data_IF_691372689652
#
_entry.id   IF_691372689652
#
_cell.length_a   1.000
_cell.length_b   1.000
_cell.length_c   1.000
_cell.angle_alpha   90.00
_cell.angle_beta   90.00
_cell.angle_gamma   90.00
#
_symmetry.space_group_name_H-M   'P 1'
#
loop_
_entity.id
_entity.type
_entity.pdbx_description
1 polymer ?
#
# COMPACT_ATOMS: atom_id res chain seq x y z
N UNK A 1 3.98 -13.46 -5.18
CA UNK A 1 4.33 -13.92 -4.04
C UNK A 1 5.46 -13.41 -3.09
N UNK A 2 4.89 -12.34 -2.46
CA UNK A 2 6.10 -11.64 -1.41
C UNK A 2 6.17 -12.19 -0.02
N UNK A 3 4.98 -11.91 0.15
CA UNK A 3 4.21 -12.08 1.51
C UNK A 3 4.36 -13.61 2.11
N UNK A 4 4.07 -14.25 0.87
CA UNK A 4 3.97 -15.81 1.37
C UNK A 4 5.36 -16.39 1.72
N UNK A 5 6.45 -15.89 0.71
CA UNK A 5 7.33 -16.48 0.45
C UNK A 5 9.00 -15.90 1.52
N UNK A 6 7.88 -14.89 1.84
CA UNK A 6 9.29 -14.06 2.93
C UNK A 6 9.15 -13.68 4.57
N UNK A 7 7.82 -14.18 4.97
CA UNK A 7 7.43 -14.35 5.99
C UNK A 7 7.80 -15.07 7.32
N UNK A 8 7.75 -13.73 8.10
CA UNK A 8 9.27 -14.25 9.22
C UNK A 8 8.02 -13.96 10.87
N UNK A 9 8.63 -14.86 11.79
CA UNK A 9 7.60 -14.74 12.77
C UNK A 9 8.14 -13.03 13.48
N UNK A 10 9.61 -12.49 13.59
CA UNK A 10 9.50 -10.97 13.89
C UNK A 10 9.32 -10.07 13.28
N UNK A 11 8.20 -10.65 11.63
CA UNK A 11 7.75 -8.68 11.22
C UNK A 11 6.29 -9.83 11.01
N UNK A 12 5.81 -10.89 11.99
CA UNK A 12 4.34 -11.29 11.64
C UNK A 12 3.27 -10.50 11.78
N UNK A 13 2.82 -9.17 12.11
CA UNK A 13 2.41 -8.14 11.81
C UNK A 13 2.45 -7.25 10.56
N UNK A 14 3.39 -6.79 9.96
CA UNK A 14 4.07 -6.58 9.20
C UNK A 14 3.15 -6.82 7.97
N UNK A 15 3.58 -8.21 7.59
CA UNK A 15 3.52 -9.53 6.85
C UNK A 15 1.88 -9.34 7.14
N UNK A 16 0.89 -9.66 8.13
CA UNK A 16 -0.19 -9.65 8.07
C UNK A 16 -1.18 -8.34 7.08
N UNK A 17 -0.98 -7.18 7.47
CA UNK A 17 -1.12 -5.94 7.13
C UNK A 17 -0.72 -6.00 5.63
N UNK A 18 0.46 -5.99 5.28
CA UNK A 18 1.08 -6.47 3.73
C UNK A 18 0.23 -7.34 2.82
N UNK A 19 -0.35 -8.83 3.60
CA UNK A 19 -1.39 -9.22 3.24
C UNK A 19 -2.59 -8.85 2.98
N UNK A 20 -3.66 -8.10 3.67
CA UNK A 20 -5.16 -7.73 4.11
C UNK A 20 -4.64 -6.50 2.99
N UNK A 21 -3.66 -5.46 2.38
CA UNK A 21 -3.60 -4.52 1.54
C UNK A 21 -3.39 -4.95 0.12
N UNK A 22 -2.83 -6.04 0.48
CA UNK A 22 -2.30 -6.80 -1.27
C UNK A 22 -3.59 -7.10 -1.70
N UNK A 23 -4.70 -7.74 -0.54
CA UNK A 23 -6.47 -7.64 -1.11
C UNK A 23 -6.69 -6.46 -1.76
N UNK A 24 -6.59 -6.00 -0.93
CA UNK A 24 -7.56 -4.44 -1.25
C UNK A 24 -6.66 -3.51 -2.40
N UNK A 25 -5.67 -3.55 -2.78
CA UNK A 25 -4.59 -3.70 -3.40
C UNK A 25 -5.40 -3.84 -4.83
N UNK A 26 -5.25 -5.53 -5.06
CA UNK A 26 -6.10 -6.65 -5.92
C UNK A 26 -7.49 -5.73 -6.71
N UNK A 27 -8.96 -5.34 -5.50
CA UNK A 27 -10.29 -4.87 -5.57
C UNK A 27 -10.06 -3.94 -6.44
N UNK A 28 -9.36 -2.84 -5.98
CA UNK A 28 -8.77 -1.48 -6.62
C UNK A 28 -8.42 -1.47 -8.03
N UNK A 29 -7.57 -2.32 -8.46
CA UNK A 29 -6.67 -2.57 -9.84
C UNK A 29 -8.25 -3.37 -10.98
N UNK A 30 -8.58 -4.08 -10.02
CA UNK A 30 -10.37 -5.42 -10.59
C UNK A 30 -11.35 -3.74 -10.77
N UNK A 31 -11.37 -3.20 -9.76
CA UNK A 31 -12.83 -1.96 -10.35
C UNK A 31 -12.05 -1.31 -11.11
N UNK A 32 -10.88 -0.76 -11.06
CA UNK A 32 -10.27 0.32 -12.41
C UNK A 32 -10.13 -0.60 -13.45
N UNK A 33 -10.25 -1.58 -13.68
CA UNK A 33 -10.16 -3.07 -15.00
C UNK A 33 -11.64 -2.65 -15.41
N UNK A 34 -12.34 -2.63 -14.59
CA UNK A 34 -14.08 -2.61 -15.06
C UNK A 34 -14.43 -1.22 -15.80
N UNK A 35 -14.19 0.08 -15.00
CA UNK A 35 -14.21 1.12 -15.55
C UNK A 35 -13.34 1.84 -16.84
N UNK A 36 -12.23 0.56 -17.04
CA UNK A 36 -11.28 1.07 -18.24
C UNK A 36 -12.37 0.36 -19.08
N UNK A 37 -13.22 -0.67 -19.39
CA UNK A 37 -14.11 -1.42 -20.39
C UNK A 37 -15.34 -0.89 -20.40
N UNK A 38 -15.38 0.17 -19.38
CA UNK A 38 -16.99 0.55 -19.39
C UNK A 38 -17.11 2.11 -18.88
N UNK A 39 -17.03 2.53 -17.82
CA UNK A 39 -17.13 4.01 -17.17
C UNK A 39 -16.03 4.46 -17.05
N UNK A 40 -16.05 5.48 -18.14
CA UNK A 40 -14.34 6.08 -18.62
C UNK A 40 -14.12 7.34 -17.39
N UNK A 41 -15.50 8.03 -16.79
CA UNK A 41 -15.36 8.94 -15.85
C UNK A 41 -14.93 8.57 -14.44
N UNK A 42 -15.19 7.32 -13.98
CA UNK A 42 -15.04 6.69 -13.02
C UNK A 42 -13.97 6.60 -12.62
N UNK A 43 -13.13 6.34 -13.96
CA UNK A 43 -11.76 5.54 -14.35
C UNK A 43 -10.75 7.03 -14.11
N UNK A 44 -11.49 8.24 -14.46
CA UNK A 44 -10.58 9.01 -14.83
C UNK A 44 -10.97 9.90 -12.92
N UNK A 45 -12.14 9.87 -12.20
CA UNK A 45 -12.16 10.49 -11.05
C UNK A 45 -11.23 9.57 -9.93
N UNK A 46 -10.69 8.08 -9.80
CA UNK A 46 -10.22 7.56 -9.32
C UNK A 46 -8.91 7.28 -9.32
N UNK A 47 -8.40 8.04 -10.99
CA UNK A 47 -7.18 7.63 -11.34
C UNK A 47 -6.01 7.74 -10.06
N UNK A 48 -5.88 8.49 -9.14
CA UNK A 48 -5.22 8.96 -8.73
C UNK A 48 -4.63 8.37 -7.25
N UNK A 49 -5.85 7.95 -6.96
CA UNK A 49 -6.02 7.12 -5.31
C UNK A 49 -5.97 5.74 -6.23
N UNK A 50 -5.81 4.98 -7.56
CA UNK A 50 -5.61 3.68 -7.53
C UNK A 50 -3.93 3.89 -7.83
N UNK A 51 -3.58 5.33 -8.36
CA UNK A 51 -2.09 5.05 -8.17
C UNK A 51 -1.14 5.25 -6.83
N UNK A 52 -1.84 5.82 -5.73
CA UNK A 52 -1.43 6.04 -4.33
C UNK A 52 -1.24 4.67 -3.81
N UNK A 53 -2.63 3.90 -4.05
CA UNK A 53 -2.60 2.45 -3.81
C UNK A 53 -1.18 1.81 -4.33
N UNK A 54 -1.26 1.76 -5.46
CA UNK A 54 -0.05 0.84 -5.76
C UNK A 54 1.40 1.62 -5.36
N UNK A 55 1.79 2.48 -5.55
CA UNK A 55 2.32 2.88 -4.57
C UNK A 55 2.67 2.79 -2.72
N UNK A 56 1.74 2.18 -2.38
CA UNK A 56 1.45 2.06 -1.21
C UNK A 56 2.41 1.22 -0.76
N UNK A 57 1.73 -0.07 -1.89
CA UNK A 57 2.20 -1.48 -1.33
C UNK A 57 3.54 -1.67 -1.66
N UNK A 58 4.18 -1.11 -2.99
CA UNK A 58 5.17 -1.50 -3.29
C UNK A 58 6.38 -0.56 -2.85
N UNK A 59 6.30 0.30 -2.17
CA UNK A 59 6.73 1.23 -1.40
C UNK A 59 7.01 0.52 0.36
N UNK A 60 5.92 -0.49 0.87
CA UNK A 60 5.54 -1.05 1.98
C UNK A 60 6.37 -2.22 1.70
N UNK A 61 6.42 -3.50 0.36
CA UNK A 61 7.29 -4.55 0.27
C UNK A 61 8.80 -4.25 0.01
N UNK A 62 9.45 -2.84 -0.41
CA UNK A 62 10.50 -3.29 -0.65
C UNK A 62 11.18 -2.24 0.90
N UNK A 63 10.45 -1.80 1.69
CA UNK A 63 10.79 -1.44 3.01
C UNK A 63 10.87 -2.44 3.76
N UNK A 64 9.90 -3.36 3.22
CA UNK A 64 9.64 -4.98 4.59
C UNK A 64 10.92 -5.68 3.72
N UNK A 65 11.41 -5.43 2.92
CA UNK A 65 12.31 -6.54 2.35
C UNK A 65 13.64 -6.10 2.91
N UNK A 66 13.54 -4.65 3.40
CA UNK A 66 15.18 -4.16 3.64
C UNK A 66 15.14 -4.25 5.16
N UNK A 67 13.74 -4.27 5.68
CA UNK A 67 14.03 -4.77 6.77
C UNK A 67 14.21 -6.24 7.44
N UNK A 68 13.88 -7.39 6.63
CA UNK A 68 14.17 -8.43 6.76
C UNK A 68 15.77 -8.67 6.46
N UNK A 69 16.62 -8.24 5.25
CA UNK A 69 18.06 -7.50 5.12
C UNK A 69 18.63 -7.36 6.61
N UNK A 70 18.16 -5.93 7.18
CA UNK A 70 18.83 -5.02 8.25
C UNK A 70 18.61 -6.13 9.87
N UNK A 71 17.71 -7.25 9.90
CA UNK A 71 17.49 -7.88 10.69
C UNK A 71 18.49 -9.44 10.53
N UNK A 72 18.51 -9.45 9.68
CA UNK A 72 19.91 -10.56 9.42
C UNK A 72 21.19 -10.38 9.41
N UNK A 73 21.35 -8.67 9.36
CA UNK A 73 22.77 -7.93 9.06
C UNK A 73 22.89 -7.87 11.05
N UNK A 74 22.06 -7.40 11.59
CA UNK A 74 22.20 -7.30 13.22
C UNK A 74 22.67 -9.19 13.69
N UNK A 75 22.23 -9.86 12.95
CA UNK A 75 22.81 -11.68 13.40
C UNK A 75 24.58 -11.89 13.36
N UNK A 76 24.67 -10.94 12.59
CA UNK A 76 26.01 -11.19 12.07
C UNK A 76 26.90 -11.01 12.62
N UNK A 77 28.52 -12.08 13.05
CA UNK A 77 29.40 -11.07 14.01
C UNK A 77 30.39 -10.24 13.07
N UNK A 78 30.78 -8.86 14.04
CA UNK A 78 31.93 -8.09 13.59
C UNK A 78 31.29 -6.53 13.65
N UNK A 79 32.13 -6.11 13.13
CA UNK A 79 31.53 -4.54 13.36
C UNK A 79 30.94 -3.90 12.35
N UNK A 80 29.27 -3.51 12.88
CA UNK A 80 27.94 -4.16 12.08
C UNK A 80 27.64 -2.45 12.71
N UNK A 81 26.65 -1.68 11.55
CA UNK A 81 26.25 0.21 12.08
C UNK A 81 24.93 -0.43 12.42
N UNK A 82 24.56 -1.26 13.73
CA UNK A 82 23.65 -1.12 14.68
C UNK A 82 22.92 -0.40 14.24
N UNK A 83 23.03 1.12 15.05
CA UNK A 83 21.86 1.99 14.78
C UNK A 83 21.38 2.32 13.29
N UNK A 84 22.05 2.41 12.00
CA UNK A 84 21.20 2.25 10.86
C UNK A 84 20.52 1.11 10.66
N UNK A 85 20.36 -0.13 10.80
CA UNK A 85 19.69 -0.85 10.87
C UNK A 85 18.76 -1.73 11.43
N UNK A 86 18.78 -1.06 12.81
CA UNK A 86 17.78 -0.38 14.15
C UNK A 86 16.56 0.69 12.92
N UNK A 87 17.46 1.51 12.51
CA UNK A 87 16.36 2.48 12.23
C UNK A 87 16.13 2.32 10.69
N UNK A 88 16.45 1.28 9.54
CA UNK A 88 15.78 0.58 8.77
C UNK A 88 14.48 -0.76 9.01
N UNK A 89 14.57 -1.25 9.98
CA UNK A 89 13.79 -1.68 10.72
C UNK A 89 12.60 -1.40 11.50
N UNK A 90 12.39 0.04 12.19
CA UNK A 90 11.87 1.00 12.48
C UNK A 90 11.49 1.92 11.81
N UNK A 91 11.73 2.42 9.90
CA UNK A 91 11.22 3.00 9.19
C UNK A 91 10.15 2.08 8.57
N UNK A 92 10.30 0.84 7.87
CA UNK A 92 9.68 -0.14 7.44
C UNK A 92 8.16 -0.34 8.22
N UNK A 93 8.45 -0.60 9.86
CA UNK A 93 7.18 -1.02 10.72
C UNK A 93 6.20 0.09 10.78
N UNK A 94 6.97 1.20 10.67
CA UNK A 94 6.08 2.78 10.62
C UNK A 94 5.28 2.56 9.27
N UNK A 95 6.08 2.98 8.23
CA UNK A 95 5.42 2.72 7.04
C UNK A 95 4.15 1.59 6.63
N UNK A 96 4.64 0.02 7.16
CA UNK A 96 3.60 -0.77 7.18
C UNK A 96 2.34 -0.26 7.45
N UNK A 97 3.19 -0.09 8.92
CA UNK A 97 1.63 -0.22 10.08
C UNK A 97 0.65 1.34 10.24
N UNK A 98 1.31 2.41 9.29
CA UNK A 98 1.01 3.61 9.09
C UNK A 98 0.47 4.40 7.85
N UNK A 99 1.62 4.23 6.64
CA UNK A 99 1.04 4.34 5.32
C UNK A 99 0.45 3.39 4.57
N UNK A 100 0.58 1.99 4.68
CA UNK A 100 -0.15 1.18 3.84
C UNK A 100 -1.42 0.86 3.83
N UNK A 101 -1.74 1.63 5.44
CA UNK A 101 -3.52 0.93 5.71
C UNK A 101 -3.82 1.76 4.82
N UNK A 102 -3.85 3.52 4.24
CA UNK A 102 -4.35 4.19 3.68
C UNK A 102 -5.41 3.34 2.83
N UNK A 103 -4.63 2.31 2.04
CA UNK A 103 -5.24 1.83 0.81
C UNK A 103 -6.57 1.42 1.07
N UNK A 104 -7.36 1.11 2.64
CA UNK A 104 -8.18 0.69 2.52
C UNK A 104 -9.33 1.68 2.51
N UNK A 105 -9.22 3.02 3.02
CA UNK A 105 -9.45 4.38 2.67
C UNK A 105 -9.90 4.36 1.47
N UNK A 106 -8.82 4.33 0.22
CA UNK A 106 -9.02 4.40 -0.77
C UNK A 106 -9.87 3.56 -1.52
N UNK A 107 -9.91 1.98 -1.18
CA UNK A 107 -10.80 0.97 -1.33
C UNK A 107 -12.20 1.37 -1.12
N UNK A 108 -12.14 1.63 0.31
CA UNK A 108 -13.59 1.92 0.37
C UNK A 108 -14.49 2.93 -0.62
N UNK A 109 -13.35 4.10 -0.87
CA UNK A 109 -14.23 5.22 -1.48
C UNK A 109 -14.76 5.10 -2.84
N UNK A 110 -13.61 3.85 -3.41
CA UNK A 110 -14.06 3.28 -4.85
C UNK A 110 -15.23 2.26 -4.71
N UNK A 111 -15.12 1.95 -3.63
CA UNK A 111 -16.46 0.74 -3.66
C UNK A 111 -17.65 1.52 -3.32
N UNK A 112 -17.37 2.91 -2.76
CA UNK A 112 -18.63 4.07 -2.22
C UNK A 112 -19.44 4.06 -3.92
N UNK A 113 -18.36 4.38 -4.59
CA UNK A 113 -18.74 4.66 -6.27
C UNK A 113 -19.41 6.34 -6.58
N UNK A 114 -19.30 6.83 -5.66
CA UNK A 114 -20.02 8.58 -5.42
C UNK A 114 -19.65 9.16 -6.91
N UNK A 115 -20.52 9.91 -7.61
CA UNK A 115 -20.51 10.52 -8.80
C UNK A 115 -21.04 11.67 -8.49
N UNK A 116 -21.17 12.60 -7.23
CA UNK A 116 -21.31 13.82 -7.09
C UNK A 116 -20.22 14.88 -7.76
N UNK A 117 -19.12 14.50 -7.32
CA UNK A 117 -18.47 15.65 -8.44
C UNK A 117 -18.25 15.33 -9.87
N UNK A 118 -19.08 14.06 -10.57
CA UNK A 118 -19.30 14.32 -11.83
C UNK A 118 -20.60 14.76 -12.16
N UNK A 119 -21.87 14.51 -11.04
CA UNK A 119 -23.04 15.19 -11.74
C UNK A 119 -23.48 16.43 -11.16
N UNK A 120 -22.38 17.47 -10.42
CA UNK A 120 -22.76 18.74 -9.75
C UNK A 120 -23.17 19.44 -10.83
N UNK A 121 -23.72 19.98 -11.38
CA UNK A 121 -24.16 21.29 -12.73
C UNK A 121 -23.08 22.58 -12.64
N UNK A 122 -22.04 22.63 -13.60
CA UNK A 122 -20.93 23.40 -13.31
C UNK A 122 -21.25 25.09 -12.99
N UNK A 123 -22.35 25.31 -12.68
CA UNK A 123 -23.04 26.35 -12.05
C UNK A 123 -22.89 26.28 -10.77
N UNK A 124 -22.63 25.71 -10.46
CA UNK A 124 -22.74 25.02 -8.57
C UNK A 124 -21.32 25.37 -8.15
N UNK A 125 -20.57 25.70 -9.15
CA UNK A 125 -19.14 26.22 -8.36
C UNK A 125 -18.60 27.39 -8.15
N UNK A 126 -19.35 28.51 -8.63
CA UNK A 126 -19.24 29.22 -8.71
C UNK A 126 -19.31 30.85 -7.33
#
# INVERSE_FOLDING_TARGET
AFVANKKTDEFAAEFAMMADAMAAFKDIVDMNATWTAGDKQMKQLYATRTLHAGARIYCGKLLLDQALLAAAKLKEQGDVDVNFYKGKIATARFYVMNHVPDIFGYEKAMKCGDRSAIEIPEESFM
#
